data_IF_558814286267
#
_entry.id   IF_558814286267
#
_cell.length_a   1.000
_cell.length_b   1.000
_cell.length_c   1.000
_cell.angle_alpha   90.00
_cell.angle_beta   90.00
_cell.angle_gamma   90.00
#
_symmetry.space_group_name_H-M   'P 1'
#
loop_
_entity.id
_entity.type
_entity.pdbx_description
1 polymer ?
#
# COMPACT_ATOMS: atom_id res chain seq x y z
N UNK A 1 -36.41 -17.31 13.56
CA UNK A 1 -35.55 -16.76 12.47
C UNK A 1 -35.78 -15.58 12.96
N UNK A 2 -35.58 -14.89 13.42
CA UNK A 2 -35.51 -13.05 13.51
C UNK A 2 -34.74 -12.55 12.80
N UNK A 3 -34.80 -11.91 11.74
CA UNK A 3 -33.62 -10.82 11.08
C UNK A 3 -34.05 -9.32 11.57
N UNK A 4 -32.72 -9.00 12.11
CA UNK A 4 -32.54 -7.89 12.15
C UNK A 4 -32.82 -6.94 11.22
N UNK A 5 -33.21 -6.38 10.22
CA UNK A 5 -32.89 -5.34 8.90
C UNK A 5 -32.83 -3.91 9.93
N UNK A 6 -31.32 -3.84 9.95
CA UNK A 6 -30.47 -2.57 10.53
C UNK A 6 -31.17 -1.68 9.19
N UNK A 7 -31.64 -0.85 8.86
CA UNK A 7 -32.06 -0.29 7.81
C UNK A 7 -31.33 1.43 8.33
N UNK A 8 -29.90 1.69 8.07
CA UNK A 8 -29.22 2.50 8.50
C UNK A 8 -29.81 3.75 7.85
N UNK A 9 -30.95 4.51 7.73
CA UNK A 9 -31.16 5.69 6.78
C UNK A 9 -30.26 6.54 7.57
N UNK A 10 -29.49 7.32 6.39
CA UNK A 10 -28.82 8.35 6.67
C UNK A 10 -29.82 10.22 7.39
N UNK A 11 -29.74 10.03 7.84
CA UNK A 11 -30.20 11.29 8.68
C UNK A 11 -28.99 12.30 8.83
N UNK A 12 -29.47 13.58 7.47
CA UNK A 12 -28.89 14.30 7.79
C UNK A 12 -29.79 15.85 7.94
N UNK A 13 -28.97 16.29 8.99
CA UNK A 13 -29.84 17.17 9.79
C UNK A 13 -28.79 18.48 9.52
N UNK A 14 -29.84 19.36 9.62
CA UNK A 14 -28.99 20.87 9.83
C UNK A 14 -29.58 20.84 10.92
N UNK A 15 -28.15 22.03 11.35
CA UNK A 15 -28.85 22.99 12.90
C UNK A 15 -27.97 24.62 12.58
N UNK A 16 -28.70 25.00 12.80
CA UNK A 16 -28.38 26.78 12.54
C UNK A 16 -28.34 27.34 13.67
N UNK A 17 -26.63 27.58 13.55
CA UNK A 17 -26.03 28.74 14.99
C UNK A 17 -26.30 30.20 14.38
N UNK A 18 -25.67 30.89 15.28
CA UNK A 18 -25.45 32.01 15.37
C UNK A 18 -24.30 32.39 14.33
N UNK A 19 -23.72 31.79 13.18
CA UNK A 19 -22.89 31.44 12.13
C UNK A 19 -23.19 31.19 11.11
N UNK A 20 -22.53 30.03 10.46
CA UNK A 20 -22.60 29.49 9.73
C UNK A 20 -23.51 27.99 9.85
N UNK A 21 -24.51 27.75 8.87
CA UNK A 21 -25.60 26.62 8.74
C UNK A 21 -24.13 25.20 8.73
N UNK A 22 -24.71 24.07 9.47
CA UNK A 22 -23.88 23.02 9.66
C UNK A 22 -24.63 21.90 9.36
N UNK A 23 -23.68 20.98 8.21
CA UNK A 23 -24.83 19.96 8.53
C UNK A 23 -23.93 18.88 8.41
N UNK A 24 -24.38 17.73 9.06
CA UNK A 24 -24.29 16.83 9.73
C UNK A 24 -24.07 15.08 9.01
N UNK A 25 -23.64 14.68 8.60
CA UNK A 25 -23.45 13.02 8.03
C UNK A 25 -22.79 12.09 8.92
N UNK A 26 -23.63 11.08 8.91
CA UNK A 26 -23.07 9.72 9.30
C UNK A 26 -22.37 8.64 8.68
N UNK A 27 -22.88 8.86 7.55
CA UNK A 27 -22.66 7.65 6.39
C UNK A 27 -20.87 7.43 5.74
N UNK A 28 -20.10 6.45 6.20
CA UNK A 28 -19.21 6.53 6.38
C UNK A 28 -18.47 7.25 7.18
N UNK A 29 -18.58 7.39 8.25
CA UNK A 29 -18.12 8.05 9.88
C UNK A 29 -18.66 9.52 9.93
N UNK A 30 -18.38 10.11 11.25
CA UNK A 30 -19.25 11.57 11.32
C UNK A 30 -18.46 12.57 10.50
N UNK A 31 -19.09 13.18 9.88
CA UNK A 31 -18.65 14.22 8.87
C UNK A 31 -19.57 15.46 9.75
N UNK A 32 -19.07 16.75 9.54
CA UNK A 32 -19.83 18.11 10.36
C UNK A 32 -19.06 19.09 9.30
N UNK A 33 -19.94 19.66 8.71
CA UNK A 33 -19.50 20.64 7.75
C UNK A 33 -20.16 21.84 7.43
N UNK A 34 -19.74 23.14 7.35
CA UNK A 34 -20.47 24.31 7.04
C UNK A 34 -21.25 24.19 5.74
N UNK A 35 -22.44 24.93 5.69
CA UNK A 35 -23.27 25.00 4.34
C UNK A 35 -22.26 25.99 3.41
N UNK A 36 -21.62 26.49 3.20
CA UNK A 36 -20.69 27.49 2.92
C UNK A 36 -19.45 26.26 2.16
N UNK A 37 -19.01 25.66 2.84
CA UNK A 37 -17.99 24.75 2.89
C UNK A 37 -16.35 25.19 3.15
N UNK A 38 -16.28 25.91 3.57
CA UNK A 38 -15.00 26.98 4.25
C UNK A 38 -14.49 25.80 5.06
N UNK A 39 -15.84 25.09 6.19
CA UNK A 39 -15.15 24.21 7.34
C UNK A 39 -15.80 23.04 6.82
N UNK A 40 -14.58 21.79 7.56
CA UNK A 40 -15.75 20.76 7.88
C UNK A 40 -14.51 19.32 8.73
N UNK A 41 -14.80 18.76 9.62
CA UNK A 41 -14.61 17.80 10.19
C UNK A 41 -15.31 16.83 9.80
N UNK A 42 -14.23 15.62 10.18
CA UNK A 42 -14.59 13.87 9.02
C UNK A 42 -14.01 13.29 10.11
N UNK A 43 -14.44 12.29 11.04
CA UNK A 43 -14.01 11.53 11.87
C UNK A 43 -14.42 9.94 11.49
N UNK A 44 -13.54 9.17 10.86
CA UNK A 44 -13.44 7.94 10.34
C UNK A 44 -12.82 6.71 10.85
N UNK A 45 -12.14 6.13 10.02
CA UNK A 45 -11.83 4.37 10.75
C UNK A 45 -11.58 3.63 9.55
N UNK A 46 -11.05 2.45 10.32
CA UNK A 46 -10.72 1.21 9.80
C UNK A 46 -10.03 0.41 10.52
N UNK A 47 -10.67 -1.04 10.61
CA UNK A 47 -10.58 -1.97 11.26
C UNK A 47 -10.55 -3.45 10.40
N UNK A 48 -8.70 -3.83 10.04
CA UNK A 48 -8.95 -4.92 9.42
C UNK A 48 -8.10 -6.32 10.13
N UNK A 49 -8.82 -7.20 10.35
CA UNK A 49 -8.37 -8.69 11.27
C UNK A 49 -8.12 -9.65 10.40
N UNK A 50 -7.12 -9.93 10.68
CA UNK A 50 -6.43 -11.50 9.93
C UNK A 50 -6.68 -12.63 10.96
N UNK A 51 -7.23 -13.59 9.84
CA UNK A 51 -6.72 -14.84 10.80
C UNK A 51 -6.37 -15.93 9.44
N UNK A 52 -4.73 -16.48 9.43
CA UNK A 52 -4.37 -16.94 8.55
C UNK A 52 -3.78 -18.51 8.36
N UNK A 53 -3.95 -19.57 7.84
CA UNK A 53 -3.07 -20.59 7.92
C UNK A 53 -2.12 -20.97 7.22
N UNK A 54 -0.78 -20.94 7.70
CA UNK A 54 0.57 -20.57 6.90
C UNK A 54 1.44 -22.22 6.57
N UNK A 55 2.14 -22.63 5.24
CA UNK A 55 3.21 -23.47 5.69
C UNK A 55 4.51 -23.18 5.03
N UNK A 56 5.38 -23.78 5.25
CA UNK A 56 6.81 -23.97 4.53
C UNK A 56 7.84 -22.42 4.97
N UNK A 57 7.76 -21.56 3.78
CA UNK A 57 8.23 -20.04 3.88
C UNK A 57 7.83 -19.61 4.81
N UNK A 58 6.32 -19.07 4.95
CA UNK A 58 5.69 -18.01 5.89
C UNK A 58 5.66 -18.62 7.35
N UNK A 59 6.73 -19.53 7.74
CA UNK A 59 6.45 -20.36 9.04
C UNK A 59 8.10 -19.92 9.73
N UNK A 60 8.61 -20.23 10.68
CA UNK A 60 9.70 -19.90 11.38
C UNK A 60 10.61 -21.18 10.97
N UNK A 61 9.81 -22.07 11.30
CA UNK A 61 10.33 -23.54 11.42
C UNK A 61 10.03 -24.73 9.84
N UNK A 62 9.43 -23.85 8.83
CA UNK A 62 9.09 -24.84 7.83
C UNK A 62 7.74 -25.70 8.31
N UNK A 63 7.16 -25.58 9.68
CA UNK A 63 5.96 -26.27 9.79
C UNK A 63 4.53 -25.73 9.87
N UNK A 64 3.73 -26.02 9.50
CA UNK A 64 2.44 -25.71 9.60
C UNK A 64 2.11 -25.09 11.05
N UNK A 65 1.51 -23.56 10.96
CA UNK A 65 1.39 -22.49 11.80
C UNK A 65 -0.04 -21.76 11.50
N UNK A 66 -0.82 -21.23 12.27
CA UNK A 66 -1.76 -20.14 11.65
C UNK A 66 -1.37 -19.02 12.93
N UNK A 67 -2.29 -17.72 12.60
CA UNK A 67 -2.16 -16.69 13.85
C UNK A 67 -3.21 -15.39 12.78
N UNK A 68 -3.88 -15.15 14.37
CA UNK A 68 -4.72 -14.19 14.65
C UNK A 68 -4.30 -12.59 14.98
N UNK A 69 -3.80 -11.42 13.76
CA UNK A 69 -3.94 -10.55 14.34
C UNK A 69 -4.71 -9.23 13.68
N UNK A 70 -4.32 -8.22 14.10
CA UNK A 70 -5.15 -6.64 14.07
C UNK A 70 -4.14 -6.55 12.67
N UNK A 71 -4.53 -6.22 11.21
CA UNK A 71 -3.72 -5.87 10.12
C UNK A 71 -3.34 -4.28 9.98
N UNK A 72 -4.65 -3.89 10.24
CA UNK A 72 -4.70 -2.19 10.79
C UNK A 72 -6.02 -1.80 11.75
N UNK A 73 -5.88 -1.32 12.45
CA UNK A 73 -6.46 -0.41 13.02
C UNK A 73 -6.55 1.23 13.51
N UNK A 74 -7.00 2.05 12.24
CA UNK A 74 -6.64 3.38 12.23
C UNK A 74 -7.79 4.19 12.58
N UNK A 75 -7.59 4.96 13.29
CA UNK A 75 -8.46 6.13 13.41
C UNK A 75 -8.03 7.20 12.38
N UNK A 76 -8.97 7.68 11.64
CA UNK A 76 -8.61 9.12 10.65
C UNK A 76 -9.34 10.24 10.78
N UNK A 77 -8.34 11.37 11.13
CA UNK A 77 -9.50 12.52 11.44
C UNK A 77 -9.23 13.47 10.18
N UNK A 78 -10.30 14.07 9.56
CA UNK A 78 -9.81 15.15 8.38
C UNK A 78 -10.37 16.37 8.17
N UNK A 79 -10.33 17.01 7.28
CA UNK A 79 -11.36 18.24 7.04
C UNK A 79 -10.77 19.32 6.03
N UNK A 80 -11.28 20.43 6.34
CA UNK A 80 -11.58 21.49 5.54
C UNK A 80 -11.19 23.01 6.03
N UNK A 81 -10.85 24.15 6.07
CA UNK A 81 -10.18 24.71 6.94
C UNK A 81 -9.95 26.31 5.75
N UNK A 82 -10.98 27.01 5.74
CA UNK A 82 -11.13 28.37 4.74
C UNK A 82 -11.15 27.94 3.25
N UNK A 83 -11.95 26.93 3.40
CA UNK A 83 -12.57 26.27 1.74
C UNK A 83 -10.71 25.34 1.37
N UNK A 84 -9.97 26.01 1.10
CA UNK A 84 -8.59 25.40 0.61
C UNK A 84 -7.79 24.78 1.22
N UNK A 85 -7.41 24.91 2.01
CA UNK A 85 -6.67 24.12 3.24
C UNK A 85 -7.45 22.78 3.80
N UNK A 86 -6.61 21.63 2.93
CA UNK A 86 -7.28 20.15 3.72
C UNK A 86 -6.18 19.54 4.68
N UNK A 87 -6.80 18.77 5.58
CA UNK A 87 -6.03 17.99 6.56
C UNK A 87 -6.32 16.82 6.50
N UNK A 88 -5.70 16.04 6.70
CA UNK A 88 -5.77 14.43 7.19
C UNK A 88 -4.66 14.24 8.25
N UNK A 89 -5.12 13.55 8.93
CA UNK A 89 -4.51 12.61 10.22
C UNK A 89 -4.78 11.35 10.30
N UNK A 90 -4.05 10.25 10.18
CA UNK A 90 -4.07 8.85 10.15
C UNK A 90 -3.31 8.14 11.24
N UNK A 91 -3.67 7.95 12.57
CA UNK A 91 -3.10 6.87 13.36
C UNK A 91 -3.40 5.64 13.46
N UNK A 92 -2.22 4.66 13.37
CA UNK A 92 -2.25 3.31 13.27
C UNK A 92 -2.47 2.47 14.56
N UNK A 93 -3.70 2.14 15.26
CA UNK A 93 -3.08 1.72 16.31
C UNK A 93 -2.41 0.03 16.57
N UNK A 94 -2.69 -0.67 15.67
CA UNK A 94 -2.79 -1.66 15.07
C UNK A 94 -1.37 -2.71 15.70
N UNK A 95 -0.39 -1.48 16.53
CA UNK A 95 0.82 -2.16 16.51
C UNK A 95 0.91 -2.10 18.41
N UNK A 96 -0.64 -1.65 18.91
CA UNK A 96 -0.78 -1.89 20.35
C UNK A 96 -1.22 -3.92 20.99
N UNK A 97 -1.12 -4.18 20.10
CA UNK A 97 -1.91 -5.69 20.35
C UNK A 97 -0.63 -6.52 20.47
N UNK A 98 -0.11 -6.56 22.47
CA UNK A 98 0.65 -7.69 22.44
C UNK A 98 2.19 -7.44 23.18
N UNK A 99 3.12 -6.25 22.50
CA UNK A 99 3.77 -6.23 22.93
C UNK A 99 4.61 -4.53 22.82
N UNK A 100 4.08 -3.27 23.64
CA UNK A 100 5.14 -2.58 24.00
C UNK A 100 5.25 -1.32 22.55
N UNK A 101 4.89 -1.28 22.10
CA UNK A 101 4.79 -0.92 20.25
C UNK A 101 3.38 0.38 20.91
N UNK A 102 3.98 1.85 20.77
CA UNK A 102 2.92 2.72 20.72
C UNK A 102 1.96 2.84 19.49
N UNK A 103 1.49 3.05 18.75
CA UNK A 103 1.13 3.37 17.48
C UNK A 103 1.81 4.55 16.75
N UNK A 104 1.73 4.81 15.63
CA UNK A 104 1.97 5.73 14.65
C UNK A 104 1.33 6.50 13.79
N UNK A 105 2.00 7.54 13.50
CA UNK A 105 1.07 8.70 12.16
C UNK A 105 1.81 7.62 11.08
N UNK A 106 0.52 7.40 10.33
CA UNK A 106 0.76 6.28 9.20
C UNK A 106 0.60 7.93 8.11
N UNK A 107 -0.44 9.05 8.57
CA UNK A 107 -0.13 10.22 7.75
C UNK A 107 -0.73 11.30 8.53
N UNK A 108 -0.10 12.23 8.30
CA UNK A 108 -0.52 13.81 9.25
C UNK A 108 -0.34 14.79 8.59
N UNK A 109 -1.10 15.53 7.69
CA UNK A 109 -0.71 15.75 6.44
C UNK A 109 -1.46 17.53 6.21
N UNK A 110 -0.94 18.88 5.26
CA UNK A 110 -2.42 19.37 5.09
C UNK A 110 -2.28 19.90 3.69
N UNK A 111 -3.03 20.33 2.77
CA UNK A 111 -2.78 20.35 1.51
C UNK A 111 -3.71 21.83 0.99
N UNK A 112 -3.17 22.52 0.20
CA UNK A 112 -3.64 23.67 -0.02
C UNK A 112 -3.68 23.23 -1.94
N UNK A 113 -5.22 23.51 -1.61
CA UNK A 113 -6.09 23.62 -3.19
C UNK A 113 -6.00 24.77 -3.86
N UNK A 114 -5.71 25.67 -3.47
CA UNK A 114 -6.51 27.05 -3.84
C UNK A 114 -5.24 27.58 -5.33
N UNK A 115 -3.93 26.98 -5.54
CA UNK A 115 -3.57 27.23 -6.74
C UNK A 115 -4.36 26.30 -8.07
N UNK A 116 -5.53 25.84 -7.99
CA UNK A 116 -6.02 24.94 -9.43
C UNK A 116 -5.61 25.73 -10.71
N UNK A 117 -4.94 24.52 -11.42
CA UNK A 117 -5.49 23.10 -10.77
C UNK A 117 -4.59 22.24 -9.79
N UNK A 118 -3.30 22.71 -9.74
CA UNK A 118 -2.38 22.50 -8.83
C UNK A 118 -2.51 22.03 -7.21
N UNK A 119 -2.65 20.87 -6.78
CA UNK A 119 -2.75 20.73 -4.81
C UNK A 119 -1.36 20.68 -4.99
N UNK A 120 -1.04 21.58 -3.35
CA UNK A 120 -0.09 21.38 -3.00
C UNK A 120 0.15 20.59 -1.65
N UNK A 121 0.87 19.22 -1.17
CA UNK A 121 0.36 18.96 0.15
C UNK A 121 1.86 18.71 0.51
N UNK A 122 1.80 19.38 1.77
CA UNK A 122 2.75 19.06 2.75
C UNK A 122 2.69 18.34 4.11
N UNK A 123 3.68 17.85 4.39
CA UNK A 123 3.71 16.91 5.90
C UNK A 123 4.45 15.10 5.89
N UNK A 124 4.27 14.49 6.77
CA UNK A 124 3.95 12.86 6.56
C UNK A 124 2.84 12.48 5.88
N UNK A 125 2.99 11.85 4.68
CA UNK A 125 2.27 10.93 3.75
C UNK A 125 3.07 9.79 2.83
N UNK A 126 2.08 8.99 2.45
CA UNK A 126 2.70 8.35 1.75
C UNK A 126 2.67 8.80 0.55
N UNK A 127 3.36 8.15 -0.47
CA UNK A 127 3.56 8.55 -1.70
C UNK A 127 2.86 8.08 -2.83
N UNK A 128 2.27 8.58 -3.98
CA UNK A 128 1.25 7.89 -4.95
C UNK A 128 1.96 7.18 -5.89
N UNK A 129 3.26 6.63 -5.68
CA UNK A 129 4.52 5.93 -6.25
C UNK A 129 3.84 4.88 -6.83
N UNK A 130 2.78 4.33 -8.02
CA UNK A 130 1.98 2.93 -8.63
C UNK A 130 0.85 3.27 -8.34
N UNK A 131 -0.36 2.23 -9.45
CA UNK A 131 -1.23 2.06 -8.82
C UNK A 131 -1.82 1.77 -8.16
N UNK A 132 -1.31 0.38 -7.65
CA UNK A 132 -1.71 -0.49 -6.22
C UNK A 132 -1.10 0.63 -5.20
N UNK A 133 0.13 0.88 -5.09
CA UNK A 133 0.15 2.31 -3.50
C UNK A 133 -0.73 3.37 -3.74
N UNK A 134 -0.88 3.90 -4.88
CA UNK A 134 -1.97 5.09 -4.71
C UNK A 134 -3.71 4.43 -4.27
N UNK A 135 -3.66 3.27 -4.55
CA UNK A 135 -5.48 2.65 -4.50
C UNK A 135 -5.25 2.31 -2.80
N UNK A 136 -6.23 2.89 -1.96
CA UNK A 136 -6.34 2.78 -1.18
C UNK A 136 -6.19 1.20 -0.26
N UNK A 137 -5.15 0.84 0.48
CA UNK A 137 -5.24 -0.77 1.24
C UNK A 137 -6.77 -0.97 2.03
N UNK A 138 -7.42 -0.22 1.71
CA UNK A 138 -9.01 -0.65 2.35
C UNK A 138 -9.61 -1.05 0.54
N UNK A 139 -8.84 -0.97 -0.12
CA UNK A 139 -9.92 -0.71 -1.53
C UNK A 139 -8.75 -1.58 -2.49
N UNK A 140 -7.28 -2.35 -2.54
CA UNK A 140 -6.83 -3.40 -2.82
C UNK A 140 -7.60 -4.48 -3.28
N UNK A 141 -7.44 -5.17 -4.47
CA UNK A 141 -8.14 -6.32 -4.53
C UNK A 141 -7.44 -7.40 -3.79
N UNK A 142 -6.33 -7.91 -3.80
CA UNK A 142 -6.06 -8.86 -2.71
C UNK A 142 -5.53 -8.00 -1.82
N UNK A 143 -5.12 -9.23 -0.36
CA UNK A 143 -5.31 -8.80 1.05
C UNK A 143 -3.76 -7.91 1.27
N UNK A 144 -2.79 -8.37 0.75
CA UNK A 144 -1.61 -7.64 0.85
C UNK A 144 -1.36 -6.74 -0.71
N UNK A 145 -0.58 -5.94 -0.59
CA UNK A 145 0.15 -5.57 -1.73
C UNK A 145 0.75 -6.28 -3.09
N UNK A 146 1.08 -6.09 -3.87
CA UNK A 146 2.13 -6.99 -4.91
C UNK A 146 3.48 -6.99 -4.31
N UNK A 147 3.95 -8.07 -4.95
CA UNK A 147 5.24 -8.18 -4.29
C UNK A 147 6.43 -7.31 -5.00
N UNK A 148 6.58 -6.87 -6.08
CA UNK A 148 7.20 -5.88 -6.95
C UNK A 148 7.62 -4.45 -6.38
N UNK A 149 7.17 -4.13 -5.53
CA UNK A 149 6.90 -2.94 -4.32
C UNK A 149 8.33 -3.52 -3.55
N UNK A 150 8.11 -4.62 -2.77
CA UNK A 150 9.21 -5.00 -1.78
C UNK A 150 10.20 -4.97 -2.43
N UNK A 151 10.88 -4.79 -3.60
CA UNK A 151 12.18 -4.57 -4.40
C UNK A 151 12.78 -3.35 -3.87
N UNK A 152 11.34 -2.48 -3.26
CA UNK A 152 11.93 -1.15 -3.20
C UNK A 152 11.05 0.20 -2.10
N UNK A 153 11.07 -0.69 -1.05
CA UNK A 153 10.17 -0.71 0.27
C UNK A 153 10.36 0.87 0.54
N UNK A 154 11.80 1.51 0.28
CA UNK A 154 11.94 2.64 0.92
C UNK A 154 10.95 4.06 0.36
N UNK A 155 10.53 3.79 -1.28
CA UNK A 155 9.86 4.46 -1.70
C UNK A 155 8.32 4.38 -1.33
N UNK A 156 7.81 3.59 -0.92
CA UNK A 156 6.56 3.59 -0.68
C UNK A 156 6.36 3.30 0.81
N UNK A 157 7.32 3.90 2.05
CA UNK A 157 7.50 4.30 3.05
C UNK A 157 7.10 5.93 3.23
N UNK A 158 6.53 6.01 4.21
CA UNK A 158 5.62 7.27 4.81
C UNK A 158 6.93 7.57 6.00
N UNK A 159 8.29 7.46 5.56
CA UNK A 159 9.42 7.89 6.46
C UNK A 159 10.11 9.46 5.87
N UNK A 160 9.81 10.40 7.11
CA UNK A 160 10.45 11.73 7.00
C UNK A 160 9.17 12.67 6.82
N UNK A 161 9.16 14.00 6.56
CA UNK A 161 8.59 14.92 5.87
C UNK A 161 8.74 15.35 4.56
N UNK A 162 7.59 15.90 3.79
CA UNK A 162 7.82 16.10 2.37
C UNK A 162 6.69 17.13 2.20
N UNK A 163 6.64 17.68 0.82
CA UNK A 163 5.96 18.06 0.27
C UNK A 163 5.89 17.42 -1.45
N UNK A 164 5.03 17.80 -1.74
CA UNK A 164 4.43 17.16 -3.14
C UNK A 164 3.16 18.05 -3.59
N UNK A 165 3.59 18.55 -4.83
CA UNK A 165 2.67 18.97 -5.98
C UNK A 165 2.27 17.77 -6.77
N UNK A 166 0.50 18.15 -7.09
CA UNK A 166 -0.12 17.09 -8.07
C UNK A 166 -1.07 17.74 -8.42
N UNK A 167 -1.55 17.63 -9.93
CA UNK A 167 -2.27 18.11 -10.43
C UNK A 167 -3.33 17.30 -11.72
N UNK A 168 -4.72 17.57 -11.86
CA UNK A 168 -4.55 16.93 -13.14
C UNK A 168 -5.26 17.59 -14.25
N UNK A 169 -4.43 17.15 -15.32
CA UNK A 169 -4.43 18.04 -16.75
C UNK A 169 -5.28 17.24 -17.60
N UNK A 170 -5.36 18.36 -18.49
CA UNK A 170 -7.05 18.25 -19.18
C UNK A 170 -8.01 17.40 -19.61
N UNK A 171 -8.26 17.29 -17.67
CA UNK A 171 -9.80 15.46 -17.46
C UNK A 171 -8.91 14.21 -18.00
N UNK A 172 -7.40 13.99 -18.22
CA UNK A 172 -7.26 13.22 -19.05
C UNK A 172 -5.55 12.53 -18.45
N UNK A 173 -5.14 13.33 -17.45
CA UNK A 173 -3.95 13.42 -17.22
C UNK A 173 -3.78 13.19 -15.69
N UNK A 174 -2.54 12.31 -15.21
CA UNK A 174 -2.41 13.32 -13.63
C UNK A 174 -1.08 13.04 -13.40
N UNK A 175 -0.41 14.10 -12.67
CA UNK A 175 0.89 13.90 -12.87
C UNK A 175 1.30 14.46 -11.19
N UNK A 176 2.21 14.39 -10.95
CA UNK A 176 2.66 14.46 -9.33
C UNK A 176 4.27 14.27 -9.27
N UNK A 177 5.04 15.28 -8.25
CA UNK A 177 6.72 15.12 -8.01
C UNK A 177 6.47 15.62 -6.71
N UNK A 178 7.69 14.60 -6.09
CA UNK A 178 7.41 15.24 -4.38
C UNK A 178 9.01 15.34 -4.11
N UNK A 179 9.25 15.72 -2.88
CA UNK A 179 10.54 15.62 -2.53
C UNK A 179 10.31 15.56 -0.87
N UNK A 180 11.12 14.50 -0.05
CA UNK A 180 10.89 14.46 1.08
C UNK A 180 12.24 14.20 1.89
N UNK A 181 12.49 14.71 3.34
CA UNK A 181 13.23 14.35 4.21
C UNK A 181 13.29 13.17 4.61
N UNK A 182 14.29 12.23 5.04
CA UNK A 182 13.89 10.88 5.54
C UNK A 182 14.46 11.32 6.59
N UNK A 183 14.06 9.94 7.58
CA UNK A 183 14.89 10.43 9.02
C UNK A 183 16.15 9.70 9.05
N UNK A 184 16.78 9.26 7.77
CA UNK A 184 18.43 8.91 7.88
C UNK A 184 19.18 10.50 7.77
N UNK A 185 20.47 10.13 8.25
CA UNK A 185 21.06 11.44 8.39
C UNK A 185 22.59 10.55 7.76
N UNK A 186 23.34 11.36 6.75
CA UNK A 186 24.52 11.58 6.24
C UNK A 186 25.72 12.09 7.49
N UNK A 187 26.65 11.41 7.47
CA UNK A 187 27.70 12.16 8.55
C UNK A 187 28.04 13.46 9.08
N UNK A 188 27.25 14.20 8.12
CA UNK A 188 27.45 15.72 8.58
C UNK A 188 25.87 15.87 9.49
N UNK A 189 25.25 15.42 9.52
CA UNK A 189 23.73 15.30 10.08
C UNK A 189 22.66 15.81 8.88
N UNK A 190 22.93 16.11 7.35
CA UNK A 190 21.54 16.36 6.78
C UNK A 190 21.15 14.80 6.40
N UNK A 191 19.60 15.44 6.51
CA UNK A 191 19.04 14.29 5.84
C UNK A 191 18.74 13.70 4.33
N UNK A 192 18.73 12.41 4.14
CA UNK A 192 18.61 12.04 2.91
C UNK A 192 17.32 12.59 2.38
N UNK A 193 17.67 13.05 1.29
CA UNK A 193 16.60 13.61 0.43
C UNK A 193 15.95 12.72 -0.77
N UNK A 194 14.68 11.96 -1.08
CA UNK A 194 13.85 11.81 -1.86
C UNK A 194 13.25 12.37 -2.72
N UNK A 195 13.20 11.85 -4.24
CA UNK A 195 12.22 12.29 -4.90
C UNK A 195 11.58 11.61 -6.08
N UNK A 196 10.39 11.97 -5.85
CA UNK A 196 9.19 11.09 -6.88
C UNK A 196 8.91 12.01 -7.47
N UNK A 197 8.62 10.94 -8.98
CA UNK A 197 7.66 11.59 -9.87
C UNK A 197 6.89 10.76 -10.27
N UNK A 198 5.87 10.62 -10.69
CA UNK A 198 4.70 10.44 -11.40
C UNK A 198 3.49 10.67 -12.41
N UNK A 199 3.38 10.19 -13.52
CA UNK A 199 2.78 10.87 -14.69
C UNK A 199 1.74 9.65 -15.21
N UNK A 200 0.59 9.79 -15.22
CA UNK A 200 -0.44 9.01 -15.46
C UNK A 200 -1.17 9.30 -16.93
N UNK A 201 -1.54 8.92 -17.74
CA UNK A 201 -2.38 9.10 -18.74
C UNK A 201 -3.85 8.10 -18.61
N UNK A 202 -4.85 8.55 -18.80
CA UNK A 202 -6.42 7.80 -18.40
C UNK A 202 -7.15 8.46 -19.44
N UNK A 203 -7.62 7.99 -20.98
CA UNK A 203 -8.43 8.78 -21.26
C UNK A 203 -9.42 7.91 -21.47
N UNK A 204 -9.58 6.95 -20.37
CA UNK A 204 -11.24 6.53 -19.83
C UNK A 204 -11.19 6.22 -18.86
N UNK A 205 -12.05 6.90 -18.06
CA UNK A 205 -11.72 7.10 -16.36
C UNK A 205 -13.08 6.81 -15.66
N UNK A 206 -14.46 6.81 -16.53
CA UNK A 206 -15.38 6.25 -15.75
C UNK A 206 -15.59 4.74 -15.51
N UNK A 207 -16.81 4.39 -14.27
CA UNK A 207 -16.64 3.04 -13.61
C UNK A 207 -17.18 2.28 -14.82
N UNK A 208 -16.60 1.10 -14.63
CA UNK A 208 -16.25 0.10 -16.12
C UNK A 208 -15.64 0.47 -16.95
N UNK A 209 -15.11 1.54 -16.80
CA UNK A 209 -14.18 1.84 -18.72
C UNK A 209 -12.99 3.13 -18.18
N UNK A 210 -12.92 1.86 -18.15
CA UNK A 210 -10.96 2.69 -17.56
C UNK A 210 -10.12 1.93 -18.46
N UNK A 211 -9.12 3.22 -19.17
CA UNK A 211 -8.01 2.87 -19.67
C UNK A 211 -6.75 3.63 -18.90
N UNK A 212 -5.87 3.28 -18.49
CA UNK A 212 -4.81 3.46 -17.43
C UNK A 212 -3.39 3.29 -17.74
N UNK A 213 -2.51 4.29 -18.13
CA UNK A 213 -0.79 3.86 -18.48
C UNK A 213 -0.19 4.86 -17.53
N UNK A 214 0.83 4.52 -16.97
CA UNK A 214 1.54 5.24 -16.21
C UNK A 214 3.13 4.76 -15.93
N UNK A 215 3.80 5.94 -15.50
CA UNK A 215 5.32 5.92 -15.44
C UNK A 215 5.65 6.70 -14.43
N UNK A 216 6.33 5.79 -13.30
CA UNK A 216 7.28 6.77 -12.40
C UNK A 216 8.60 6.53 -11.87
N UNK A 217 9.02 7.19 -11.60
CA UNK A 217 10.54 7.30 -11.18
C UNK A 217 10.85 7.79 -10.09
N UNK A 218 11.72 7.21 -8.72
CA UNK A 218 12.30 7.81 -7.32
C UNK A 218 14.14 7.80 -7.63
N UNK A 219 14.27 8.10 -6.65
CA UNK A 219 15.82 8.63 -6.53
C UNK A 219 15.95 9.10 -5.10
N UNK A 220 17.17 8.43 -4.43
CA UNK A 220 17.85 8.92 -3.13
C UNK A 220 19.66 8.98 -3.42
N UNK A 221 19.66 10.27 -2.92
CA UNK A 221 21.48 10.54 -2.55
C UNK A 221 21.38 9.64 -1.29
N UNK A 222 22.49 8.31 -1.30
CA UNK A 222 23.42 7.62 -0.13
C UNK A 222 24.76 7.85 0.26
N UNK A 223 25.27 8.89 -0.86
CA UNK A 223 26.65 9.08 -0.61
C UNK A 223 26.65 9.41 1.27
N UNK A 224 27.75 8.98 2.26
CA UNK A 224 27.73 9.15 3.15
C UNK A 224 26.55 8.77 4.26
N UNK A 225 25.80 8.11 4.02
CA UNK A 225 24.51 7.92 4.37
C UNK A 225 24.88 6.42 4.97
N UNK A 226 24.33 5.95 6.03
CA UNK A 226 23.78 4.72 6.66
C UNK A 226 22.27 3.91 6.68
N UNK A 227 22.12 3.56 5.21
CA UNK A 227 20.66 3.49 5.00
C UNK A 227 20.55 1.69 4.36
N UNK A 228 19.52 1.29 5.19
CA UNK A 228 18.96 -0.25 4.87
C UNK A 228 18.71 -0.26 3.18
N UNK A 229 19.35 -1.27 2.61
CA UNK A 229 19.32 -1.51 1.64
C UNK A 229 18.50 -2.85 0.88
N UNK A 230 18.50 -3.79 2.29
CA UNK A 230 17.56 -4.66 1.90
C UNK A 230 16.66 -5.18 1.42
N UNK A 231 16.51 -5.80 0.63
CA UNK A 231 14.95 -6.96 0.10
C UNK A 231 15.11 -7.80 0.75
N UNK A 232 13.91 -7.98 1.73
CA UNK A 232 13.49 -8.95 1.92
C UNK A 232 11.91 -8.88 2.05
N UNK A 233 11.37 -9.47 0.71
CA UNK A 233 10.01 -9.84 0.07
C UNK A 233 9.26 -10.77 1.80
N UNK A 234 7.71 -10.13 1.96
CA UNK A 234 6.95 -11.28 2.40
C UNK A 234 6.47 -12.22 1.55
N UNK A 235 6.61 -12.36 0.32
CA UNK A 235 6.14 -13.21 -0.59
C UNK A 235 3.80 -12.92 -0.19
N UNK A 236 3.74 -11.86 -0.57
CA UNK A 236 2.44 -11.58 -0.20
C UNK A 236 1.29 -12.02 0.60
N UNK A 237 2.53 -12.50 1.57
CA UNK A 237 1.70 -12.32 3.30
C UNK A 237 2.53 -12.12 4.13
N UNK A 238 1.78 -12.02 5.53
CA UNK A 238 2.13 -11.37 6.43
C UNK A 238 2.98 -12.76 7.21
N UNK A 239 2.42 -14.15 7.22
CA UNK A 239 2.87 -15.22 7.99
C UNK A 239 2.90 -15.06 9.28
N UNK A 240 3.10 -15.71 10.33
CA UNK A 240 2.80 -15.91 11.85
C UNK A 240 4.13 -15.05 12.42
N UNK A 241 3.93 -14.67 13.51
CA UNK A 241 4.80 -13.82 14.17
C UNK A 241 5.79 -14.66 15.19
N UNK A 242 7.53 -14.17 14.44
CA UNK A 242 8.78 -14.52 15.58
C UNK A 242 8.53 -15.41 16.81
N UNK A 243 7.17 -14.04 17.33
CA UNK A 243 7.69 -14.32 19.17
C UNK A 243 6.37 -14.85 19.49
N UNK A 244 5.72 -15.60 18.68
CA UNK A 244 3.90 -16.39 19.34
C UNK A 244 3.27 -15.75 19.40
N UNK A 245 3.27 -14.44 19.07
CA UNK A 245 2.01 -13.36 19.31
C UNK A 245 1.16 -12.84 18.16
N UNK A 246 0.56 -11.57 18.84
CA UNK A 246 -0.18 -11.26 17.83
C UNK A 246 0.64 -9.78 17.25
N UNK A 247 2.16 -9.76 16.92
CA UNK A 247 2.36 -9.09 16.38
C UNK A 247 2.52 -8.59 14.79
N UNK A 248 1.72 -7.70 14.37
CA UNK A 248 1.44 -7.59 12.97
C UNK A 248 2.86 -7.32 11.92
N UNK A 249 3.49 -6.89 12.95
CA UNK A 249 5.11 -6.49 12.39
C UNK A 249 6.26 -7.54 12.43
N UNK A 250 5.87 -8.31 13.17
CA UNK A 250 7.40 -10.11 12.89
C UNK A 250 6.18 -11.02 12.57
N UNK A 251 6.85 -11.22 11.54
CA UNK A 251 6.12 -12.67 10.83
C UNK A 251 7.26 -13.43 10.33
N UNK A 252 6.50 -14.58 10.29
CA UNK A 252 7.36 -16.21 9.51
C UNK A 252 9.18 -15.59 9.40
N UNK A 253 9.13 -16.23 8.32
CA UNK A 253 10.10 -16.05 7.66
C UNK A 253 10.63 -14.71 6.67
N UNK A 254 11.46 -14.36 6.47
CA UNK A 254 11.83 -13.29 5.30
C UNK A 254 13.29 -13.19 4.59
N UNK A 255 13.36 -14.06 4.15
CA UNK A 255 14.56 -14.62 3.16
C UNK A 255 14.98 -13.06 2.68
N UNK A 256 16.38 -13.18 2.70
CA UNK A 256 16.97 -12.09 2.09
C UNK A 256 17.38 -12.40 0.44
N UNK A 257 16.92 -11.29 0.17
CA UNK A 257 16.42 -11.42 -1.85
C UNK A 257 18.66 -10.70 -1.85
N UNK A 258 18.49 -9.83 -1.65
CA UNK A 258 20.00 -8.92 -1.66
C UNK A 258 19.90 -7.24 -0.61
N UNK A 259 20.98 -6.90 -0.58
CA UNK A 259 21.32 -5.82 0.02
C UNK A 259 22.04 -5.58 1.43
N UNK A 260 22.27 -4.34 1.95
CA UNK A 260 22.47 -4.44 2.96
C UNK A 260 22.21 -4.33 4.63
N UNK A 261 22.40 -4.17 5.49
CA UNK A 261 21.77 -3.43 6.76
C UNK A 261 22.46 -1.98 6.38
N UNK A 262 21.82 -1.20 7.42
CA UNK A 262 22.27 0.51 7.14
C UNK A 262 23.81 0.57 7.71
N UNK A 263 24.29 0.35 6.95
CA UNK A 263 26.41 0.78 6.96
C UNK A 263 26.68 1.45 5.72
N UNK A 264 27.35 2.89 6.25
CA UNK A 264 27.76 4.21 5.69
C UNK A 264 28.95 3.83 4.59
N UNK A 265 29.29 4.22 3.36
CA UNK A 265 30.22 4.29 2.53
C UNK A 265 29.77 2.91 1.82
N UNK A 266 28.72 2.19 1.37
CA UNK A 266 28.61 1.16 0.87
C UNK A 266 28.07 1.34 -0.30
N UNK A 267 27.10 2.29 -0.45
CA UNK A 267 26.05 2.46 -1.87
C UNK A 267 26.22 4.61 -1.77
N UNK A 268 26.19 4.70 -3.17
CA UNK A 268 26.01 5.97 -3.93
C UNK A 268 24.65 6.68 -3.74
N UNK A 269 23.75 5.97 -4.61
CA UNK A 269 22.34 6.52 -4.76
C UNK A 269 21.65 5.43 -5.21
N UNK A 270 20.69 5.21 -4.52
CA UNK A 270 19.12 4.43 -4.73
C UNK A 270 18.21 4.96 -5.89
N UNK A 271 18.07 4.48 -7.15
CA UNK A 271 16.87 5.15 -8.15
C UNK A 271 16.32 3.69 -8.69
N UNK A 272 14.68 4.39 -8.80
CA UNK A 272 13.63 3.32 -8.98
C UNK A 272 12.87 3.98 -10.42
N UNK A 273 12.71 2.98 -11.32
CA UNK A 273 11.59 3.40 -12.55
C UNK A 273 10.61 2.77 -12.53
N UNK A 274 9.31 2.87 -12.85
CA UNK A 274 8.73 1.77 -13.11
C UNK A 274 7.23 2.37 -14.29
N UNK A 275 6.53 0.98 -14.70
CA UNK A 275 5.32 1.04 -15.41
C UNK A 275 3.98 0.91 -15.26
N UNK A 276 3.06 1.32 -14.80
CA UNK A 276 1.68 1.04 -15.03
C UNK A 276 1.01 0.93 -15.83
N UNK A 277 0.23 0.05 -15.80
CA UNK A 277 -1.32 -0.35 -16.60
C UNK A 277 -2.50 -0.78 -16.36
N UNK A 278 -3.24 -0.19 -16.74
CA UNK A 278 -4.84 -0.89 -16.22
C UNK A 278 -5.89 -0.18 -17.32
N UNK A 279 -6.93 -1.80 -17.17
CA UNK A 279 -7.92 -1.55 -17.44
C UNK A 279 -9.14 -2.48 -17.27
N UNK A 280 -9.93 -1.50 -17.68
CA UNK A 280 -11.53 -2.27 -16.83
C UNK A 280 -12.81 -2.16 -17.82
N UNK A 281 -13.63 -3.16 -18.14
CA UNK A 281 -14.72 -2.70 -18.87
C UNK A 281 -15.53 -3.99 -17.97
N UNK A 282 -16.51 -3.24 -17.49
CA UNK A 282 -17.77 -3.36 -17.09
C UNK A 282 -17.45 -3.99 -15.57
N UNK A 283 -17.88 -5.59 -15.39
CA UNK A 283 -17.44 -5.74 -14.52
C UNK A 283 -16.03 -6.69 -13.89
N UNK A 284 -15.02 -6.26 -15.27
CA UNK A 284 -13.51 -7.11 -15.30
C UNK A 284 -12.75 -6.24 -15.27
N UNK A 285 -11.61 -6.08 -14.89
CA UNK A 285 -10.72 -5.24 -14.06
C UNK A 285 -9.34 -6.22 -14.48
N UNK A 286 -8.60 -5.48 -15.34
CA UNK A 286 -7.09 -6.02 -15.08
C UNK A 286 -6.15 -5.12 -15.28
N UNK A 287 -5.01 -4.99 -14.09
CA UNK A 287 -3.90 -4.51 -14.18
C UNK A 287 -2.30 -5.33 -13.90
N UNK A 288 -1.26 -4.63 -14.39
CA UNK A 288 -0.19 -4.70 -14.06
C UNK A 288 0.89 -3.60 -13.65
N UNK A 289 2.37 -3.96 -13.11
CA UNK A 289 3.23 -3.24 -13.31
C UNK A 289 4.42 -3.65 -12.88
N UNK A 290 5.52 -2.93 -13.61
CA UNK A 290 6.96 -3.22 -13.23
C UNK A 290 7.49 -2.25 -12.80
N UNK A 291 8.73 -2.88 -12.16
CA UNK A 291 9.43 -1.82 -11.36
C UNK A 291 10.79 -2.43 -11.74
N UNK A 292 12.01 -1.54 -11.86
CA UNK A 292 13.35 -1.66 -11.96
C UNK A 292 14.09 -0.94 -11.10
N UNK A 293 14.76 -1.32 -9.93
CA UNK A 293 15.41 -0.54 -9.00
C UNK A 293 17.21 -0.66 -9.24
N UNK A 294 17.93 -0.02 -9.12
CA UNK A 294 19.58 -0.02 -8.96
C UNK A 294 19.84 1.28 -7.93
N UNK A 295 20.88 0.12 -6.80
CA UNK A 295 21.70 0.47 -6.05
C UNK A 295 23.04 0.83 -6.52
N UNK A 296 23.14 1.62 -6.70
CA UNK A 296 24.58 2.29 -7.44
C UNK A 296 25.89 1.94 -5.81
N UNK A 297 26.86 1.41 -6.36
CA UNK A 297 27.65 0.56 -5.35
C UNK A 297 28.79 2.10 -5.34
N UNK A 298 29.55 2.27 -3.75
CA UNK A 298 30.81 3.38 -3.87
C UNK A 298 31.99 1.88 -3.87
N UNK A 299 32.96 1.84 -3.97
CA UNK A 299 34.80 1.60 -3.71
C UNK A 299 34.35 0.33 -5.04
N UNK A 300 34.98 -0.92 -4.33
CA UNK A 300 35.09 -1.84 -4.80
C UNK A 300 34.05 -3.05 -5.28
N UNK A 301 32.56 -2.43 -4.70
CA UNK A 301 31.56 -3.14 -4.76
C UNK A 301 31.04 -3.25 -6.00
N UNK A 302 30.46 -4.40 -6.29
CA UNK A 302 29.12 -4.25 -7.13
C UNK A 302 27.83 -3.65 -7.63
N UNK A 303 27.00 -3.19 -8.53
CA UNK A 303 25.91 -2.76 -8.09
C UNK A 303 24.98 -3.70 -7.69
N UNK A 304 23.52 -2.97 -6.75
CA UNK A 304 22.72 -4.19 -5.97
C UNK A 304 21.41 -3.69 -7.70
N UNK A 305 20.92 -4.43 -8.61
CA UNK A 305 20.08 -4.62 -9.18
C UNK A 305 18.82 -5.33 -8.95
N UNK A 306 17.59 -4.76 -8.66
CA UNK A 306 16.40 -5.75 -8.70
C UNK A 306 15.49 -5.58 -9.77
N UNK A 307 14.20 -6.18 -10.23
CA UNK A 307 13.15 -6.07 -11.24
C UNK A 307 12.27 -6.76 -10.38
N UNK A 308 10.60 -6.43 -11.23
CA UNK A 308 9.75 -6.83 -10.42
C UNK A 308 8.04 -6.68 -11.67
N UNK A 309 7.31 -7.67 -11.59
CA UNK A 309 6.44 -7.42 -11.78
C UNK A 309 5.25 -8.16 -11.32
N UNK A 310 3.74 -7.47 -11.55
CA UNK A 310 2.64 -8.53 -11.64
C UNK A 310 1.86 -8.31 -12.46
N UNK A 311 0.87 -8.94 -12.45
CA UNK A 311 -0.24 -8.95 -13.42
C UNK A 311 -1.30 -9.34 -12.52
N UNK A 312 -2.54 -9.18 -12.54
CA UNK A 312 -4.35 -9.15 -11.73
C UNK A 312 -5.09 -9.32 -12.45
N UNK A 313 -6.00 -9.85 -12.54
CA UNK A 313 -7.16 -10.06 -13.16
C UNK A 313 -8.54 -10.53 -12.14
N UNK A 314 -9.57 -9.36 -12.10
CA UNK A 314 -10.42 -9.30 -11.66
C UNK A 314 -11.94 -9.16 -12.71
N UNK A 315 -12.73 -10.01 -11.40
CA UNK A 315 -14.39 -10.26 -12.27
C UNK A 315 -15.43 -9.82 -11.49
N UNK A 316 -15.97 -9.32 -10.93
CA UNK A 316 -17.32 -8.41 -10.08
C UNK A 316 -18.51 -9.64 -10.66
N UNK A 317 -18.40 -10.80 -9.78
CA UNK A 317 -19.61 -11.88 -10.37
C UNK A 317 -20.87 -11.20 -10.23
N UNK A 318 -21.03 -10.42 -9.18
CA UNK A 318 -22.52 -9.35 -9.48
C UNK A 318 -22.87 -8.39 -10.44
N UNK A 319 -21.43 -8.09 -11.07
CA UNK A 319 -21.42 -7.15 -12.15
C UNK A 319 -21.42 -5.57 -11.78
N UNK A 320 -21.01 -5.21 -10.60
CA UNK A 320 -20.90 -3.98 -10.31
C UNK A 320 -19.21 -3.54 -10.80
N UNK A 321 -18.90 -2.55 -10.99
CA UNK A 321 -17.92 -2.03 -11.68
C UNK A 321 -17.17 -1.63 -10.60
N UNK A 322 -15.55 -1.51 -10.87
CA UNK A 322 -14.63 -1.61 -10.08
C UNK A 322 -14.41 0.23 -10.30
N UNK A 323 -14.81 1.05 -9.37
CA UNK A 323 -14.32 2.25 -9.11
C UNK A 323 -12.80 3.23 -9.72
N UNK A 324 -12.90 4.22 -10.19
CA UNK A 324 -11.51 4.97 -10.78
C UNK A 324 -11.70 6.40 -10.04
N UNK A 325 -10.35 6.94 -9.46
CA UNK A 325 -10.84 8.58 -9.39
C UNK A 325 -8.95 8.67 -10.27
N UNK A 326 -9.15 9.77 -11.18
CA UNK A 326 -8.42 10.39 -11.85
C UNK A 326 -7.54 11.21 -10.96
N UNK A 327 -8.11 12.09 -9.75
CA UNK A 327 -7.49 12.85 -9.19
C UNK A 327 -6.34 12.52 -8.25
N UNK A 328 -5.82 11.09 -8.19
CA UNK A 328 -4.78 10.19 -7.80
C UNK A 328 -4.44 9.25 -8.83
N UNK A 329 -5.17 9.14 -9.71
CA UNK A 329 -4.84 8.40 -10.78
C UNK A 329 -4.91 6.61 -10.58
N UNK A 330 -6.22 6.33 -9.72
CA UNK A 330 -5.81 5.27 -8.77
C UNK A 330 -7.60 4.38 -8.81
N UNK A 331 -7.57 3.16 -8.71
CA UNK A 331 -8.67 2.29 -8.38
C UNK A 331 -9.23 2.53 -6.99
N UNK A 332 -10.23 2.95 -6.70
CA UNK A 332 -11.47 2.79 -5.14
C UNK A 332 -12.60 1.84 -5.32
N UNK A 333 -12.99 1.50 -4.19
CA UNK A 333 -14.13 0.61 -4.25
C UNK A 333 -14.94 0.02 -5.35
N UNK A 334 -15.40 -1.52 -4.84
CA UNK A 334 -16.60 -1.85 -5.89
C UNK A 334 -17.76 -1.62 -4.79
N UNK A 335 -18.77 -0.79 -4.93
CA UNK A 335 -20.60 -0.44 -4.27
C UNK A 335 -21.11 -1.27 -4.75
N UNK A 336 -21.59 -2.21 -4.15
CA UNK A 336 -22.43 -3.30 -4.09
C UNK A 336 -24.45 -2.40 -4.80
N UNK A 337 -24.43 -3.27 -5.42
CA UNK A 337 -26.17 -2.69 -5.82
C UNK A 337 -27.28 -3.03 -5.20
N UNK A 338 -26.88 -4.80 -5.06
CA UNK A 338 -27.61 -5.37 -4.09
C UNK A 338 -27.40 -5.43 -2.76
N UNK A 339 -28.21 -4.87 -1.54
CA UNK A 339 -27.50 -4.73 -0.19
C UNK A 339 -27.88 -6.21 0.20
N UNK A 340 -28.52 -6.65 0.10
CA UNK A 340 -28.83 -8.20 0.46
C UNK A 340 -27.94 -9.36 -0.05
N UNK A 341 -27.51 -9.08 -1.00
CA UNK A 341 -25.99 -10.18 -1.04
C UNK A 341 -25.27 -9.62 -1.66
N UNK A 342 -25.16 -8.53 -1.27
CA UNK A 342 -23.43 -8.05 -1.58
C UNK A 342 -23.14 -7.80 -3.07
N UNK A 343 -21.86 -7.49 -3.16
CA UNK A 343 -21.03 -7.96 -4.19
C UNK A 343 -19.80 -8.38 -4.06
N UNK A 344 -19.79 -9.30 -5.03
CA UNK A 344 -18.48 -11.16 -5.07
C UNK A 344 -17.86 -10.84 -6.12
N UNK A 345 -16.28 -10.38 -5.73
CA UNK A 345 -15.36 -10.37 -6.50
C UNK A 345 -14.49 -11.59 -6.71
N UNK A 346 -14.07 -12.26 -8.24
CA UNK A 346 -12.76 -13.10 -7.62
C UNK A 346 -12.27 -12.57 -8.46
N UNK A 347 -10.51 -12.73 -8.13
CA UNK A 347 -9.27 -12.52 -8.85
C UNK A 347 -8.31 -13.45 -8.57
N UNK A 348 -7.21 -13.40 -9.46
CA UNK A 348 -6.15 -14.25 -9.46
C UNK A 348 -5.03 -12.80 -9.71
N UNK A 349 -4.12 -13.07 -9.19
CA UNK A 349 -2.59 -12.64 -9.44
C UNK A 349 -1.29 -13.07 -9.48
N UNK A 350 -0.38 -13.16 -10.02
CA UNK A 350 0.77 -13.50 -10.35
C UNK A 350 1.88 -12.26 -10.17
N UNK A 351 2.98 -12.76 -9.19
CA UNK A 351 3.94 -11.67 -9.03
C UNK A 351 5.35 -12.26 -9.29
N UNK A 352 6.15 -11.96 -9.67
CA UNK A 352 7.64 -12.46 -9.91
C UNK A 352 8.38 -10.86 -9.73
N UNK A 353 9.52 -11.27 -8.91
CA UNK A 353 11.01 -10.62 -8.57
C UNK A 353 12.17 -10.97 -9.00
N UNK A 354 13.27 -10.26 -9.07
CA UNK A 354 14.32 -11.17 -9.15
C UNK A 354 15.08 -9.65 -8.69
N UNK A 355 16.28 -10.34 -7.63
CA UNK A 355 17.49 -9.88 -7.33
C UNK A 355 18.66 -10.08 -7.83
N UNK A 356 19.11 -9.47 -8.33
CA UNK A 356 20.90 -9.61 -8.77
C UNK A 356 22.04 -8.40 -7.78
N UNK A 357 22.63 -9.31 -6.86
CA UNK A 357 23.46 -8.54 -6.11
C UNK A 357 24.54 -9.24 -5.89
N UNK A 358 26.00 -9.47 -6.39
CA UNK A 358 27.15 -10.20 -6.82
C UNK A 358 27.85 -10.16 -5.37
N UNK A 359 27.61 -8.68 -4.23
CA UNK A 359 28.16 -9.25 -2.86
C UNK A 359 27.53 -9.99 -1.90
N UNK A 360 26.46 -10.70 -2.43
CA UNK A 360 26.11 -11.97 -1.16
C UNK A 360 26.51 -13.03 -1.80
N UNK A 361 26.89 -13.74 -0.74
CA UNK A 361 26.96 -15.33 -1.18
C UNK A 361 26.29 -15.62 -0.37
N UNK A 362 25.05 -16.76 -1.22
CA UNK A 362 24.39 -17.52 -0.80
C UNK A 362 24.32 -18.74 -0.14
N UNK A 363 25.84 -19.31 -0.54
CA UNK A 363 26.00 -20.93 0.04
C UNK A 363 27.46 -20.47 -0.02
N UNK A 364 28.05 -20.75 1.23
CA UNK A 364 29.18 -20.19 1.75
C UNK A 364 30.01 -21.80 1.07
N UNK A 365 29.83 -22.46 0.61
CA UNK A 365 30.17 -23.83 0.69
C UNK A 365 30.72 -23.88 -1.01
N UNK A 366 29.84 -23.43 -2.07
CA UNK A 366 29.88 -23.04 -3.40
C UNK A 366 30.34 -21.88 -3.89
N UNK A 367 30.48 -20.95 -2.89
CA UNK A 367 30.18 -19.14 -3.52
C UNK A 367 29.71 -18.78 -4.13
N UNK A 368 28.19 -19.52 -4.07
CA UNK A 368 27.41 -19.05 -4.90
C UNK A 368 26.90 -17.55 -4.63
N UNK A 369 26.97 -16.51 -5.72
CA UNK A 369 26.41 -15.43 -5.51
C UNK A 369 25.31 -15.31 -5.92
N UNK A 370 24.19 -14.39 -5.29
CA UNK A 370 23.24 -13.99 -5.23
C UNK A 370 22.21 -13.75 -6.88
N UNK A 371 21.18 -14.53 -7.65
CA UNK A 371 20.94 -14.31 -8.22
C UNK A 371 19.36 -14.89 -7.42
N UNK A 372 18.79 -13.68 -6.92
CA UNK A 372 17.98 -14.44 -5.83
C UNK A 372 16.60 -13.96 -6.78
N UNK A 373 15.29 -15.03 -6.78
CA UNK A 373 14.30 -15.20 -7.58
C UNK A 373 13.03 -15.51 -6.38
N UNK A 374 11.60 -14.45 -6.64
CA UNK A 374 10.63 -15.10 -6.27
C UNK A 374 9.36 -14.91 -7.17
N UNK A 375 8.89 -15.58 -6.68
CA UNK A 375 7.33 -15.65 -7.11
C UNK A 375 5.62 -16.14 -6.51
N UNK A 376 4.93 -15.66 -6.52
CA UNK A 376 3.56 -15.74 -5.83
C UNK A 376 2.55 -15.65 -7.06
N UNK A 377 1.63 -16.89 -6.84
CA UNK A 377 0.30 -17.03 -7.12
C UNK A 377 -0.79 -16.82 -5.94
N UNK A 378 -1.43 -16.02 -6.06
CA UNK A 378 -2.80 -15.38 -5.58
C UNK A 378 -4.01 -15.93 -6.12
N UNK A 379 -5.05 -16.61 -5.28
CA UNK A 379 -5.88 -16.49 -5.83
C UNK A 379 -6.58 -16.18 -4.67
N UNK A 380 -7.96 -15.15 -5.20
CA UNK A 380 -8.61 -14.91 -3.77
C UNK A 380 -10.28 -14.55 -4.64
N UNK A 381 -10.82 -13.90 -3.14
CA UNK A 381 -12.41 -13.76 -3.38
C UNK A 381 -12.26 -12.52 -2.15
N UNK A 382 -13.38 -11.93 -3.34
CA UNK A 382 -13.90 -10.36 -2.32
C UNK A 382 -15.47 -10.18 -2.23
N UNK A 383 -16.08 -10.31 -0.62
CA UNK A 383 -17.43 -9.85 -0.51
C UNK A 383 -17.27 -8.66 0.05
N UNK A 384 -18.23 -7.70 -0.83
CA UNK A 384 -18.05 -6.49 -0.19
C UNK A 384 -19.61 -6.59 0.38
N UNK A 385 -20.03 -6.58 1.73
CA UNK A 385 -20.75 -7.02 1.92
C UNK A 385 -21.89 -5.82 2.23
N UNK A 386 -21.85 -4.54 2.55
CA UNK A 386 -21.92 -2.82 1.83
C UNK A 386 -20.79 -2.27 2.07
N UNK A 387 -20.88 -0.51 1.67
CA UNK A 387 -19.79 0.00 1.83
C UNK A 387 -19.02 0.20 2.95
N UNK A 388 -19.61 -0.30 3.80
CA UNK A 388 -18.49 -0.14 5.16
C UNK A 388 -17.77 -2.02 5.53
N UNK A 389 -18.30 -2.82 4.94
CA UNK A 389 -17.88 -4.19 5.55
C UNK A 389 -17.22 -4.86 4.36
N UNK A 390 -16.10 -5.43 4.30
CA UNK A 390 -15.57 -6.49 3.41
C UNK A 390 -14.62 -7.59 4.30
N UNK A 391 -15.10 -8.68 3.44
CA UNK A 391 -14.84 -9.96 4.12
C UNK A 391 -13.82 -10.46 2.80
N UNK A 392 -12.71 -10.97 2.69
CA UNK A 392 -11.33 -11.54 1.72
C UNK A 392 -11.08 -12.80 1.92
N UNK A 393 -10.89 -13.23 1.11
CA UNK A 393 -9.92 -14.69 1.28
C UNK A 393 -9.16 -14.60 -0.26
N UNK A 394 -7.51 -14.86 0.67
CA UNK A 394 -6.51 -15.44 -0.42
C UNK A 394 -6.14 -16.66 -0.28
N UNK A 395 -5.98 -17.46 -1.14
CA UNK A 395 -5.09 -18.45 -0.62
C UNK A 395 -3.70 -18.11 -1.82
N UNK A 396 -2.63 -18.16 -1.41
CA UNK A 396 -1.06 -17.60 -1.68
C UNK A 396 -0.32 -18.75 -1.73
N UNK A 397 0.59 -19.08 -3.09
CA UNK A 397 1.91 -20.11 -3.29
C UNK A 397 2.57 -19.39 -3.68
N UNK A 398 3.70 -19.45 -2.49
CA UNK A 398 5.37 -19.03 -2.83
C UNK A 398 6.13 -19.70 -3.24
N UNK A 399 7.41 -19.37 -4.15
CA UNK A 399 8.30 -20.50 -4.57
C UNK A 399 9.40 -19.00 -4.48
N UNK A 400 10.77 -19.29 -4.07
CA UNK A 400 11.92 -19.00 -3.76
C UNK A 400 12.77 -19.57 -4.67
N UNK A 401 14.19 -18.84 -4.75
CA UNK A 401 15.50 -19.59 -5.04
C UNK A 401 16.56 -18.68 -5.31
N UNK A 402 17.53 -19.08 -4.62
CA UNK A 402 19.31 -18.72 -4.18
C UNK A 402 18.83 -17.03 -3.15
N UNK A 403 18.10 -17.73 -2.40
CA UNK A 403 17.64 -16.88 -1.26
C UNK A 403 18.81 -17.13 0.02
N UNK A 404 19.06 -16.01 0.96
CA UNK A 404 19.33 -16.87 2.42
C UNK A 404 18.11 -16.45 3.49
N UNK A 405 17.65 -17.44 3.64
CA UNK A 405 16.58 -17.63 5.01
C UNK A 405 17.41 -18.58 5.98
N UNK A 406 16.15 -18.24 7.15
CA UNK A 406 16.25 -18.96 8.62
C UNK A 406 15.73 -20.17 8.56
N UNK A 407 14.54 -20.76 7.76
CA UNK A 407 14.13 -22.05 8.04
C UNK A 407 14.64 -22.98 6.72
N UNK A 408 14.95 -22.57 5.59
CA UNK A 408 15.36 -23.53 4.52
C UNK A 408 14.42 -23.69 3.68
N UNK A 409 13.42 -23.48 3.74
CA UNK A 409 12.12 -23.68 2.86
C UNK A 409 12.19 -22.24 1.55
N UNK A 410 12.25 -23.07 0.57
CA UNK A 410 12.07 -22.28 -0.80
C UNK A 410 11.02 -21.76 -1.42
N UNK A 411 9.71 -22.76 -0.75
CA UNK A 411 8.26 -22.65 -1.11
C UNK A 411 6.72 -22.46 0.46
N UNK A 412 6.06 -22.17 -0.19
CA UNK A 412 4.84 -22.20 1.04
C UNK A 412 4.21 -21.82 0.24
N UNK A 413 3.02 -21.89 1.19
CA UNK A 413 1.38 -21.75 0.69
C UNK A 413 0.58 -21.04 2.22
N UNK A 414 -0.56 -20.32 1.91
CA UNK A 414 -1.33 -19.71 3.29
C UNK A 414 -2.81 -19.01 2.23
N UNK A 415 -3.61 -19.72 3.46
CA UNK A 415 -4.95 -19.32 3.04
C UNK A 415 -5.09 -17.96 4.08
N UNK A 416 -5.26 -17.29 4.06
CA UNK A 416 -5.55 -15.94 5.13
C UNK A 416 -6.93 -14.80 4.52
N UNK A 417 -7.90 -15.25 5.54
CA UNK A 417 -8.69 -14.70 5.35
C UNK A 417 -8.98 -13.30 6.31
N UNK A 418 -9.52 -11.99 5.62
CA UNK A 418 -9.74 -10.63 6.69
C UNK A 418 -11.22 -10.48 6.80
N UNK A 419 -11.81 -9.91 8.03
CA UNK A 419 -12.63 -8.82 7.97
C UNK A 419 -12.61 -7.62 8.20
N UNK A 420 -12.94 -6.86 7.03
CA UNK A 420 -12.79 -5.21 7.34
C UNK A 420 -14.18 -4.31 7.62
N UNK A 421 -13.78 -3.45 8.63
CA UNK A 421 -14.94 -2.41 8.54
C UNK A 421 -14.47 -1.40 8.76
N UNK A 422 -15.16 -0.22 7.98
CA UNK A 422 -14.67 1.31 7.60
C UNK A 422 -15.90 2.00 7.58
N UNK A 423 -15.87 3.11 8.76
CA UNK A 423 -16.66 4.04 9.50
C UNK A 423 -16.31 5.31 9.03
#
# INVERSE_FOLDING_TARGET
MLGLAISAQSLAGTVTTDGADIVIKTKGGLEVATTDKEFSFKLGGRLQADYGRFDGYYTNNGNTADAAYFRRAYLEFGGTVYRDWKYQINYDLSRNVGNDSAGYFDEASVTYTGFNPVNLKFGRFDTDFGLEKATSSKWVTALERNLTYDIADWVNDNVGTGIQASSVVGGMAFLSGSVFSENNNDTDGDSVKRYNLRGVFAPLHEPGNVVHLGLQYAYRDLEDSAVDTRIRPRMGMRGVSTNGGNDAGSNGNRGLFGGSSAVEGLWKDDSVWGLEGAWALGAFSAQAEYLRRTVKAERDREDLKASGYYAQLAYTLTGEPRLYKLDGAKFDTIKPENKEIGAWELFYRYDSIKVEDDNIVVDSATREVGDAKGKTHTLGVNWYANEAVKVSANYVKAKTDKISNANGDDSGDGLVMRLQYVF
#
